data_IF_449006873211
#
_entry.id   IF_449006873211
#
_cell.length_a   1.000
_cell.length_b   1.000
_cell.length_c   1.000
_cell.angle_alpha   90.00
_cell.angle_beta   90.00
_cell.angle_gamma   90.00
#
_symmetry.space_group_name_H-M   'P 1'
#
loop_
_entity.id
_entity.type
_entity.pdbx_description
1 polymer ?
#
# COMPACT_ATOMS: atom_id res chain seq x y z
N UNK A 1 -6.65 34.27 22.62
CA UNK A 1 -7.67 33.90 21.74
C UNK A 1 -6.52 32.74 20.90
N UNK A 2 -6.79 31.66 21.44
CA UNK A 2 -5.80 30.79 21.03
C UNK A 2 -6.50 30.15 19.57
N UNK A 3 -5.53 30.11 18.47
CA UNK A 3 -5.75 30.32 17.53
C UNK A 3 -5.40 28.37 17.56
N UNK A 4 -6.66 27.85 17.59
CA UNK A 4 -6.43 26.27 17.21
C UNK A 4 -7.01 26.02 15.53
N UNK A 5 -5.48 25.70 15.75
CA UNK A 5 -4.71 24.99 14.38
C UNK A 5 -5.13 23.78 13.77
N UNK A 6 -6.53 23.71 13.11
CA UNK A 6 -7.29 22.62 11.88
C UNK A 6 -6.16 22.26 11.05
N UNK A 7 -5.50 20.77 11.59
CA UNK A 7 -4.82 20.34 10.45
C UNK A 7 -5.26 19.78 9.52
N UNK A 8 -4.95 20.68 8.00
CA UNK A 8 -6.21 20.54 6.49
C UNK A 8 -5.38 18.64 6.84
N UNK A 9 -6.52 18.40 5.70
CA UNK A 9 -6.68 16.56 4.63
C UNK A 9 -4.36 16.27 4.24
N UNK A 10 -4.03 17.65 4.49
CA UNK A 10 -2.64 17.10 3.60
C UNK A 10 -1.62 17.54 4.64
N UNK A 11 -1.88 17.36 6.22
CA UNK A 11 -0.70 17.49 7.30
C UNK A 11 -1.17 16.20 8.35
N UNK A 12 -1.66 15.54 7.77
CA UNK A 12 -1.87 13.91 8.48
C UNK A 12 -0.59 13.38 8.40
N UNK A 13 0.06 12.74 9.46
CA UNK A 13 1.53 11.98 9.15
C UNK A 13 0.67 10.69 8.91
N UNK A 14 1.35 10.43 7.75
CA UNK A 14 1.23 9.38 7.15
C UNK A 14 2.37 8.18 7.27
N UNK A 15 1.83 6.63 7.72
CA UNK A 15 2.91 6.13 7.93
C UNK A 15 2.44 4.59 7.06
N UNK A 16 3.41 4.17 6.58
CA UNK A 16 3.51 2.94 5.88
C UNK A 16 4.56 1.82 6.47
N UNK A 17 3.61 0.71 7.22
CA UNK A 17 4.92 -0.28 7.52
C UNK A 17 5.22 -1.58 7.23
N UNK A 18 5.65 -2.71 6.58
CA UNK A 18 5.89 -4.01 6.23
C UNK A 18 4.93 -4.45 7.23
N UNK A 19 4.01 -5.61 6.75
CA UNK A 19 3.80 -6.47 7.82
C UNK A 19 4.06 -7.49 7.74
N UNK A 20 4.03 -8.43 6.47
CA UNK A 20 3.94 -9.51 6.03
C UNK A 20 4.17 -9.64 4.43
N UNK A 21 5.28 -9.90 3.90
CA UNK A 21 5.76 -10.32 2.54
C UNK A 21 4.90 -11.89 2.10
N UNK A 22 4.14 -12.06 1.14
CA UNK A 22 3.01 -12.75 0.54
C UNK A 22 3.92 -13.32 -0.32
N UNK A 23 4.15 -12.80 -1.25
CA UNK A 23 4.82 -13.52 -2.58
C UNK A 23 6.00 -12.53 -3.19
N UNK A 24 6.96 -13.30 -3.57
CA UNK A 24 8.00 -12.44 -4.12
C UNK A 24 8.87 -13.27 -5.34
N UNK A 25 8.69 -12.87 -6.40
CA UNK A 25 9.05 -13.78 -7.92
C UNK A 25 9.93 -12.84 -8.38
N UNK A 26 11.61 -13.38 -7.75
CA UNK A 26 13.00 -13.01 -8.83
C UNK A 26 13.59 -13.25 -10.12
N UNK A 27 12.48 -14.00 -10.67
CA UNK A 27 12.91 -13.71 -11.70
C UNK A 27 13.36 -12.71 -13.22
N UNK A 28 14.17 -13.00 -13.98
CA UNK A 28 14.86 -11.66 -14.46
C UNK A 28 14.26 -10.94 -15.08
N UNK A 29 13.19 -10.74 -15.43
CA UNK A 29 12.29 -10.04 -16.86
C UNK A 29 10.83 -9.38 -16.12
N UNK A 30 10.67 -9.30 -14.36
CA UNK A 30 9.72 -8.61 -14.26
C UNK A 30 9.76 -9.31 -12.21
N UNK A 31 10.32 -8.46 -11.51
CA UNK A 31 10.58 -8.50 -10.53
C UNK A 31 8.83 -8.22 -9.61
N UNK A 32 8.37 -9.17 -8.56
CA UNK A 32 7.12 -8.57 -8.69
C UNK A 32 7.20 -8.90 -6.81
N UNK A 33 6.62 -8.29 -5.99
CA UNK A 33 6.83 -8.31 -4.79
C UNK A 33 4.87 -7.96 -4.18
N UNK A 34 4.48 -8.75 -3.94
CA UNK A 34 3.07 -8.65 -3.13
C UNK A 34 3.65 -8.69 -1.44
N UNK A 35 2.80 -7.61 -0.56
CA UNK A 35 3.11 -7.75 0.58
C UNK A 35 1.47 -6.74 1.42
N UNK A 36 1.43 -7.39 2.74
CA UNK A 36 0.22 -6.67 3.55
C UNK A 36 1.01 -5.74 4.32
N UNK A 37 0.37 -4.31 4.10
CA UNK A 37 0.81 -2.93 4.66
C UNK A 37 0.23 -2.96 5.65
N UNK A 38 0.64 -2.83 7.00
CA UNK A 38 0.12 -2.15 8.08
C UNK A 38 -0.04 -0.23 7.71
N UNK A 39 -1.13 0.62 7.57
CA UNK A 39 -1.17 1.93 7.26
C UNK A 39 -1.53 2.22 9.00
N UNK A 40 -0.84 3.93 9.03
CA UNK A 40 -1.36 4.62 9.80
C UNK A 40 -1.56 6.61 9.11
N UNK A 41 -2.89 6.67 9.74
CA UNK A 41 -2.81 8.15 8.63
C UNK A 41 -3.94 8.89 9.91
N UNK A 42 -3.05 9.62 10.34
CA UNK A 42 -3.78 10.15 11.76
C UNK A 42 -3.80 9.35 12.84
N UNK A 43 -5.17 9.41 13.26
CA UNK A 43 -5.73 8.05 14.45
C UNK A 43 -6.17 6.71 13.43
N UNK A 44 -6.41 6.77 12.09
CA UNK A 44 -6.92 5.67 11.26
C UNK A 44 -5.61 5.01 11.25
N UNK A 45 -5.68 3.77 11.63
CA UNK A 45 -5.02 2.18 11.41
C UNK A 45 -5.53 1.27 10.66
N UNK A 46 -4.91 0.24 9.60
CA UNK A 46 -5.62 -0.84 8.97
C UNK A 46 -4.65 -1.41 7.92
N UNK A 47 -5.06 -2.67 7.30
CA UNK A 47 -4.32 -3.30 6.40
C UNK A 47 -4.56 -2.76 5.13
N UNK A 48 -3.83 -2.95 4.33
CA UNK A 48 -3.83 -3.07 2.61
C UNK A 48 -2.88 -4.03 2.21
N UNK A 49 -3.49 -4.75 0.98
CA UNK A 49 -2.39 -5.72 0.08
C UNK A 49 -1.69 -4.01 -0.66
N UNK A 50 -0.39 -4.68 -1.18
CA UNK A 50 0.35 -3.84 -1.74
C UNK A 50 0.71 -4.98 -2.83
N UNK A 51 1.02 -4.63 -4.23
CA UNK A 51 1.96 -5.22 -4.92
C UNK A 51 2.79 -4.61 -5.98
N UNK A 52 4.19 -4.18 -5.61
CA UNK A 52 5.25 -3.81 -6.36
C UNK A 52 5.96 -4.40 -7.58
N UNK A 53 5.49 -4.06 -8.73
CA UNK A 53 6.28 -4.32 -9.95
C UNK A 53 7.83 -3.62 -10.49
N UNK A 54 8.52 -3.98 -10.68
CA UNK A 54 9.72 -3.51 -11.07
C UNK A 54 9.73 -3.51 -12.75
N UNK A 55 9.35 -2.47 -13.27
CA UNK A 55 9.85 -2.07 -14.55
C UNK A 55 10.80 -1.65 -15.30
N UNK A 56 11.35 -0.68 -14.63
CA UNK A 56 13.08 -0.85 -15.01
C UNK A 56 13.61 -0.49 -13.98
N UNK A 57 15.20 0.25 -13.32
CA UNK A 57 16.22 0.51 -12.11
C UNK A 57 15.59 1.43 -11.57
N UNK A 58 14.73 1.74 -12.22
CA UNK A 58 14.21 3.34 -11.38
C UNK A 58 12.63 3.42 -11.34
N UNK A 59 11.94 3.18 -11.68
CA UNK A 59 10.64 3.00 -12.37
C UNK A 59 9.69 1.83 -11.69
N UNK A 60 8.50 1.84 -10.63
CA UNK A 60 7.90 1.17 -9.72
C UNK A 60 6.56 1.09 -9.92
N UNK A 61 6.09 0.26 -10.50
CA UNK A 61 4.26 0.16 -10.63
C UNK A 61 3.74 -0.52 -9.07
N UNK A 62 3.25 0.42 -8.97
CA UNK A 62 2.56 -0.25 -7.65
C UNK A 62 0.81 -0.33 -7.54
N UNK A 63 0.20 -1.40 -7.15
CA UNK A 63 -1.09 -1.81 -7.19
C UNK A 63 -1.62 -1.86 -5.47
N UNK A 64 -2.53 -0.94 -5.24
CA UNK A 64 -2.84 -0.86 -3.65
C UNK A 64 -4.18 -1.32 -3.46
N UNK A 65 -4.49 -2.68 -2.79
CA UNK A 65 -5.94 -3.24 -2.06
C UNK A 65 -6.85 -2.17 -1.26
N UNK A 66 -8.72 -2.39 -1.20
CA UNK A 66 -8.55 -2.08 0.08
C UNK A 66 -8.14 -1.90 1.06
N UNK A 67 -8.72 -1.08 2.22
CA UNK A 67 -8.01 -0.95 3.73
C UNK A 67 -8.87 -2.04 4.34
N UNK A 68 -8.73 -2.64 5.07
CA UNK A 68 -9.21 -3.75 6.07
C UNK A 68 -8.52 -4.01 7.35
N UNK A 69 -9.67 -4.37 8.44
CA UNK A 69 -8.78 -4.35 9.72
C UNK A 69 -8.06 -5.47 10.12
N UNK A 70 -8.15 -6.76 9.45
CA UNK A 70 -7.39 -7.38 9.77
C UNK A 70 -6.33 -7.90 8.76
N UNK A 71 -4.95 -8.31 9.08
CA UNK A 71 -4.05 -8.47 7.77
C UNK A 71 -3.95 -9.99 7.18
N UNK A 72 -5.20 -10.67 7.43
CA UNK A 72 -4.91 -11.76 6.86
C UNK A 72 -6.28 -11.80 5.84
N UNK A 73 -6.81 -10.51 6.31
CA UNK A 73 -8.21 -9.92 4.75
C UNK A 73 -7.16 -9.64 3.60
N UNK A 74 -6.08 -9.08 3.87
CA UNK A 74 -5.88 -7.20 3.19
C UNK A 74 -5.64 -8.13 1.53
N UNK A 75 -4.83 -9.55 1.07
CA UNK A 75 -4.55 -9.74 0.12
C UNK A 75 -5.55 -10.23 -0.25
N UNK A 76 -6.98 -10.91 -0.49
CA UNK A 76 -7.99 -11.66 -0.44
C UNK A 76 -8.93 -11.33 -0.97
N UNK A 77 -9.55 -11.70 -2.01
CA UNK A 77 -10.79 -11.04 -2.82
C UNK A 77 -12.22 -11.04 -1.55
N UNK A 78 -12.64 -10.03 -1.43
CA UNK A 78 -13.21 -8.93 -2.78
C UNK A 78 -11.68 -7.48 -2.60
N UNK A 79 -11.05 -7.71 -1.39
CA UNK A 79 -10.19 -6.78 -1.07
C UNK A 79 -8.99 -6.67 -2.13
N UNK A 80 -8.73 -7.18 -2.65
CA UNK A 80 -7.24 -7.37 -3.16
C UNK A 80 -7.74 -8.01 -5.03
N UNK A 81 -7.74 -7.36 -6.13
CA UNK A 81 -8.12 -8.21 -7.06
C UNK A 81 -7.17 -7.63 -8.34
N UNK A 82 -6.04 -8.68 -8.73
CA UNK A 82 -4.57 -7.60 -9.63
C UNK A 82 -5.05 -7.01 -10.88
N UNK A 83 -5.77 -7.92 -11.58
CA UNK A 83 -6.51 -7.00 -12.61
C UNK A 83 -7.48 -6.07 -12.70
N UNK A 84 -8.54 -5.79 -11.22
CA UNK A 84 -9.07 -4.42 -11.05
C UNK A 84 -8.72 -3.36 -10.39
N UNK A 85 -7.32 -3.45 -9.93
CA UNK A 85 -6.45 -2.12 -9.41
C UNK A 85 -5.95 -1.51 -10.39
N UNK A 86 -6.15 -0.29 -9.61
CA UNK A 86 -5.15 0.84 -10.94
C UNK A 86 -3.78 0.61 -10.48
N UNK A 87 -2.97 0.77 -11.53
CA UNK A 87 -1.41 0.89 -11.30
C UNK A 87 -1.20 2.52 -10.89
N UNK A 88 0.13 2.93 -9.67
CA UNK A 88 0.58 3.97 -9.58
C UNK A 88 2.26 3.74 -9.78
N UNK A 89 2.63 4.71 -10.82
CA UNK A 89 4.19 4.97 -10.94
C UNK A 89 4.98 5.68 -9.99
N UNK A 90 5.80 5.32 -9.63
CA UNK A 90 6.76 5.53 -8.78
C UNK A 90 8.27 6.04 -9.65
N UNK A 91 8.43 6.96 -9.96
CA UNK A 91 9.61 7.35 -10.18
C UNK A 91 10.40 8.27 -9.47
#
# INVERSE_FOLDING_TARGET
MDLQYVPGPDDQDVKILCNSIKQSNGAQTMTMTMLVAHFTVGCRSGFMCMTFYRRDGHVIELQTGSAVSRPEEACSPPHFLQHSMPFLTLV
#
